data_IF_970947979134
#
_entry.id   IF_970947979134
#
_cell.length_a   1.000
_cell.length_b   1.000
_cell.length_c   1.000
_cell.angle_alpha   90.00
_cell.angle_beta   90.00
_cell.angle_gamma   90.00
#
_symmetry.space_group_name_H-M   'P 1'
#
loop_
_entity.id
_entity.type
_entity.pdbx_description
1 polymer ?
#
# COMPACT_ATOMS: atom_id res chain seq x y z
N UNK A 1 22.40 15.03 -37.76
CA UNK A 1 22.76 13.62 -37.52
C UNK A 1 22.06 13.01 -36.25
N UNK A 2 22.24 11.71 -35.44
CA UNK A 2 21.65 11.29 -34.18
C UNK A 2 22.69 11.95 -33.04
N UNK A 3 23.80 11.98 -33.23
CA UNK A 3 24.94 12.96 -32.68
C UNK A 3 24.55 14.06 -32.25
N UNK A 4 23.86 14.84 -33.27
CA UNK A 4 23.83 16.35 -32.92
C UNK A 4 22.55 16.40 -32.15
N UNK A 5 21.79 15.70 -32.40
CA UNK A 5 20.70 15.44 -31.83
C UNK A 5 21.06 15.16 -30.25
N UNK A 6 21.17 14.07 -29.97
CA UNK A 6 22.15 13.61 -28.52
C UNK A 6 22.74 15.21 -28.03
N UNK A 7 23.73 15.83 -28.30
CA UNK A 7 24.20 17.06 -27.84
C UNK A 7 23.59 18.12 -27.72
N UNK A 8 22.75 18.76 -28.89
CA UNK A 8 21.56 19.23 -27.84
C UNK A 8 20.11 18.81 -27.00
N UNK A 9 19.59 17.73 -26.61
CA UNK A 9 19.28 17.55 -25.85
C UNK A 9 19.82 17.34 -24.35
N UNK A 10 21.56 17.08 -24.55
CA UNK A 10 22.07 16.99 -23.25
C UNK A 10 22.51 18.53 -22.59
N UNK A 11 22.52 19.66 -23.74
CA UNK A 11 22.51 20.94 -23.42
C UNK A 11 21.08 21.19 -23.12
N UNK A 12 19.86 20.95 -23.28
CA UNK A 12 19.09 21.21 -23.19
C UNK A 12 18.91 21.04 -21.42
N UNK A 13 18.80 19.90 -21.05
CA UNK A 13 18.98 19.35 -20.08
C UNK A 13 19.84 19.90 -19.07
N UNK A 14 20.89 20.00 -19.61
CA UNK A 14 21.88 21.10 -18.46
C UNK A 14 21.58 22.71 -18.30
N UNK A 15 20.88 22.73 -19.23
CA UNK A 15 19.87 24.35 -18.80
C UNK A 15 18.53 23.96 -18.06
N UNK A 16 18.28 22.65 -17.51
CA UNK A 16 17.15 22.28 -17.18
C UNK A 16 16.21 22.57 -17.95
N UNK A 17 15.97 22.76 -18.76
CA UNK A 17 14.46 23.20 -20.06
C UNK A 17 14.05 22.13 -19.87
N UNK A 18 14.49 20.51 -20.09
CA UNK A 18 14.37 19.19 -20.28
C UNK A 18 14.51 18.48 -19.39
N UNK A 19 13.39 17.61 -19.08
CA UNK A 19 14.14 15.91 -18.11
C UNK A 19 14.25 14.98 -18.94
N UNK A 20 15.36 14.18 -19.18
CA UNK A 20 15.50 13.05 -19.91
C UNK A 20 15.15 12.13 -19.33
N UNK A 21 14.79 10.88 -19.55
CA UNK A 21 14.23 9.68 -19.00
C UNK A 21 14.70 8.01 -19.84
N UNK A 22 15.96 8.03 -19.38
CA UNK A 22 16.75 6.85 -20.79
C UNK A 22 15.80 5.56 -20.45
N UNK A 23 15.64 4.96 -21.67
CA UNK A 23 15.44 3.55 -22.21
C UNK A 23 16.42 2.66 -22.87
N UNK A 24 16.02 1.68 -23.11
CA UNK A 24 16.80 0.38 -23.10
C UNK A 24 17.51 0.99 -24.86
N UNK A 25 16.93 1.35 -25.69
CA UNK A 25 16.96 2.03 -27.24
C UNK A 25 16.56 3.50 -27.34
N UNK A 26 16.43 3.86 -26.61
CA UNK A 26 15.62 5.62 -26.69
C UNK A 26 15.91 6.58 -25.67
N UNK A 27 15.67 7.87 -25.73
CA UNK A 27 15.54 8.83 -24.54
C UNK A 27 13.95 9.15 -24.64
N UNK A 28 13.28 9.53 -23.86
CA UNK A 28 11.85 10.38 -23.42
C UNK A 28 12.72 11.33 -22.95
N UNK A 29 11.75 12.07 -23.22
CA UNK A 29 11.86 13.88 -23.27
C UNK A 29 10.69 14.23 -22.36
N UNK A 30 11.13 14.93 -21.87
CA UNK A 30 9.70 16.12 -20.87
C UNK A 30 10.39 17.00 -20.56
N UNK A 31 9.16 18.27 -21.12
CA UNK A 31 9.86 19.51 -20.91
C UNK A 31 10.01 19.97 -19.34
N UNK A 32 10.64 20.67 -18.65
CA UNK A 32 11.10 20.24 -17.22
C UNK A 32 9.57 21.11 -16.46
N UNK A 33 8.87 22.03 -16.98
CA UNK A 33 7.91 23.04 -16.49
C UNK A 33 6.49 22.16 -16.46
N UNK A 34 6.86 21.07 -17.54
CA UNK A 34 5.13 20.32 -17.11
C UNK A 34 5.64 19.38 -16.36
N UNK A 35 6.59 18.35 -16.60
CA UNK A 35 7.27 17.77 -15.55
C UNK A 35 6.66 18.22 -14.16
N UNK A 36 7.31 19.60 -13.70
CA UNK A 36 7.14 20.36 -12.49
C UNK A 36 5.81 20.21 -11.98
N UNK A 37 4.93 20.81 -13.02
CA UNK A 37 3.65 21.36 -12.87
C UNK A 37 2.44 19.59 -12.44
N UNK A 38 3.29 18.75 -12.95
CA UNK A 38 2.45 16.91 -12.61
C UNK A 38 2.87 16.54 -11.64
N UNK A 39 3.98 17.00 -11.32
CA UNK A 39 4.74 16.66 -10.28
C UNK A 39 3.71 17.25 -8.60
N UNK A 40 3.49 18.30 -8.63
CA UNK A 40 2.54 19.38 -7.90
C UNK A 40 1.79 19.29 -8.03
N UNK A 41 0.76 18.76 -9.38
CA UNK A 41 -0.62 18.51 -9.17
C UNK A 41 -1.03 16.93 -8.40
N UNK A 42 0.00 16.24 -8.58
CA UNK A 42 0.05 15.17 -8.17
C UNK A 42 0.24 15.06 -7.05
N UNK A 43 1.34 15.86 -6.20
CA UNK A 43 1.35 15.99 -4.91
C UNK A 43 0.01 16.62 -4.53
N UNK A 44 -0.29 17.88 -4.67
CA UNK A 44 -1.42 18.61 -3.97
C UNK A 44 -2.76 17.37 -4.37
N UNK A 45 -3.03 16.47 -5.10
CA UNK A 45 -3.99 15.17 -5.22
C UNK A 45 -3.94 14.33 -3.78
N UNK A 46 -2.34 14.24 -3.42
CA UNK A 46 -2.42 12.75 -2.80
C UNK A 46 -2.35 13.89 -1.06
N UNK A 47 -2.31 14.81 -1.05
CA UNK A 47 -2.64 15.67 0.55
C UNK A 47 -3.88 15.97 0.49
N UNK A 48 -4.79 16.53 -0.63
CA UNK A 48 -6.61 16.26 -1.13
C UNK A 48 -6.72 14.50 -0.44
N UNK A 49 -6.31 13.70 -1.11
CA UNK A 49 -6.83 12.28 -0.98
C UNK A 49 -6.79 11.99 0.26
N UNK A 50 -5.39 12.12 1.07
CA UNK A 50 -5.77 12.02 2.55
C UNK A 50 -6.66 12.56 3.24
N UNK A 51 -7.02 14.08 3.50
CA UNK A 51 -7.91 15.15 3.85
C UNK A 51 -8.78 14.51 4.23
N UNK A 52 -9.60 13.63 3.12
CA UNK A 52 -10.69 12.94 2.91
C UNK A 52 -10.47 11.54 3.20
N UNK A 53 -9.48 10.45 3.04
CA UNK A 53 -9.40 9.36 3.82
C UNK A 53 -8.00 9.20 4.44
N UNK A 54 -8.18 9.78 5.94
CA UNK A 54 -7.11 9.84 6.92
C UNK A 54 -5.79 8.62 7.19
N UNK A 55 -6.94 7.26 7.31
CA UNK A 55 -6.35 5.92 7.49
C UNK A 55 -5.85 5.29 6.34
N UNK A 56 -6.08 6.20 5.06
CA UNK A 56 -5.89 5.23 3.81
C UNK A 56 -4.17 4.94 3.64
N UNK A 57 -3.48 4.00 3.65
CA UNK A 57 -2.10 3.63 2.80
C UNK A 57 -1.71 4.49 2.18
N UNK A 58 -2.44 5.40 0.88
CA UNK A 58 -2.53 6.05 -0.40
C UNK A 58 -3.05 5.81 -1.11
N UNK A 59 -2.57 6.62 -2.38
CA UNK A 59 -3.56 6.14 -3.91
C UNK A 59 -2.71 5.07 -4.18
N UNK A 60 -3.47 4.06 -4.93
CA UNK A 60 -2.75 3.45 -6.41
C UNK A 60 -2.11 4.12 -7.12
N UNK A 61 -0.88 3.47 -7.33
CA UNK A 61 0.06 3.89 -8.15
C UNK A 61 -0.71 4.18 -9.59
N UNK A 62 -1.46 2.57 -10.40
CA UNK A 62 -2.08 2.37 -11.69
C UNK A 62 -2.76 4.07 -11.53
N UNK A 63 -3.94 4.07 -10.71
CA UNK A 63 -4.49 5.40 -10.53
C UNK A 63 -3.86 7.09 -10.45
N UNK A 64 -3.06 6.94 -10.05
CA UNK A 64 -2.15 7.88 -10.21
C UNK A 64 -1.20 8.20 -11.86
N UNK A 65 -1.33 6.74 -12.65
CA UNK A 65 -0.48 6.64 -13.82
C UNK A 65 -2.21 7.52 -15.03
N UNK A 66 -3.40 6.60 -14.32
CA UNK A 66 -4.29 7.07 -15.23
C UNK A 66 -4.38 8.27 -15.52
N UNK A 67 -5.13 8.80 -14.22
CA UNK A 67 -4.74 10.23 -13.83
C UNK A 67 -4.44 11.33 -13.99
N UNK A 68 -2.34 11.48 -14.28
CA UNK A 68 -1.93 12.24 -14.33
C UNK A 68 -0.81 12.02 -15.58
N UNK A 69 -0.92 10.77 -15.80
CA UNK A 69 0.37 10.58 -17.10
C UNK A 69 -0.57 8.70 -17.81
N UNK A 70 -1.56 9.37 -18.14
CA UNK A 70 -2.34 8.20 -18.86
C UNK A 70 -1.35 7.64 -20.53
N UNK A 71 -0.91 8.92 -20.97
CA UNK A 71 0.24 8.45 -22.61
C UNK A 71 1.29 8.00 -22.38
N UNK A 72 1.79 8.07 -21.35
CA UNK A 72 3.08 7.90 -20.82
C UNK A 72 3.67 6.42 -20.78
N UNK A 73 4.44 5.42 -21.56
CA UNK A 73 4.90 4.54 -21.30
C UNK A 73 5.16 4.04 -19.97
N UNK A 74 5.22 3.11 -19.72
CA UNK A 74 5.17 2.67 -18.19
C UNK A 74 6.39 2.45 -17.62
N UNK A 75 7.75 2.42 -18.07
CA UNK A 75 8.84 2.11 -17.57
C UNK A 75 9.51 4.25 -17.49
N UNK A 76 8.80 5.09 -18.30
CA UNK A 76 8.67 6.50 -18.50
C UNK A 76 8.09 6.69 -16.75
N UNK A 77 6.92 6.46 -16.91
CA UNK A 77 6.34 6.75 -15.89
C UNK A 77 6.68 5.89 -14.34
N UNK A 78 7.23 4.62 -14.57
CA UNK A 78 7.89 4.06 -13.22
C UNK A 78 9.36 5.32 -12.87
N UNK A 79 10.18 5.60 -13.51
CA UNK A 79 11.42 6.48 -13.38
C UNK A 79 10.62 7.61 -13.51
N UNK A 80 9.68 8.36 -13.54
CA UNK A 80 9.21 9.85 -12.82
C UNK A 80 8.88 9.07 -11.65
N UNK A 81 8.28 8.18 -10.92
CA UNK A 81 7.75 7.70 -9.79
C UNK A 81 8.97 7.77 -8.69
N UNK A 82 10.02 7.20 -8.89
CA UNK A 82 11.31 6.70 -8.55
C UNK A 82 11.90 8.02 -8.38
N UNK A 83 12.08 9.29 -9.17
CA UNK A 83 12.86 10.72 -9.20
C UNK A 83 11.76 11.17 -8.43
N UNK A 84 10.14 11.13 -7.76
CA UNK A 84 9.65 11.77 -6.54
C UNK A 84 9.89 11.19 -5.39
N UNK A 85 10.08 9.79 -5.19
CA UNK A 85 10.36 9.32 -4.16
C UNK A 85 11.88 9.74 -3.57
N UNK A 86 12.82 9.59 -5.06
CA UNK A 86 13.78 9.70 -4.27
C UNK A 86 14.30 11.55 -3.46
N UNK A 87 13.47 12.21 -3.81
CA UNK A 87 13.23 13.50 -3.74
C UNK A 87 12.29 14.04 -2.64
N UNK A 88 11.82 12.42 -2.08
CA UNK A 88 11.07 12.61 -0.46
C UNK A 88 9.54 13.57 -1.20
N UNK A 89 9.27 13.51 -2.48
CA UNK A 89 7.84 14.49 -2.69
C UNK A 89 6.89 13.41 -1.95
N UNK A 90 7.24 12.32 -2.68
CA UNK A 90 5.83 11.09 -2.21
C UNK A 90 7.20 9.98 -1.84
N UNK A 91 6.06 9.22 -0.76
CA UNK A 91 6.47 7.45 -0.60
C UNK A 91 5.70 6.68 -0.75
N UNK A 92 6.37 5.33 -0.89
CA UNK A 92 5.74 4.22 -1.38
C UNK A 92 5.71 3.21 -0.09
N UNK A 93 4.16 2.53 -0.14
CA UNK A 93 4.30 1.41 0.75
C UNK A 93 3.25 0.61 -0.03
N UNK A 94 3.93 -0.75 -0.60
CA UNK A 94 3.41 -1.52 -1.34
C UNK A 94 2.98 -0.86 -2.58
N UNK A 95 1.67 -1.03 -3.15
CA UNK A 95 1.10 -0.49 -4.00
C UNK A 95 0.89 0.31 -4.26
N UNK A 96 0.64 1.08 -2.59
CA UNK A 96 0.35 2.73 -2.42
C UNK A 96 1.42 3.48 -2.61
N UNK A 97 1.02 4.81 -2.69
CA UNK A 97 1.59 6.23 -3.15
C UNK A 97 0.77 7.27 -1.93
N UNK A 98 1.85 7.92 -1.37
CA UNK A 98 1.54 8.83 -0.48
C UNK A 98 2.06 9.92 -0.47
N UNK A 99 1.65 11.48 -0.52
CA UNK A 99 2.68 12.25 -0.32
C UNK A 99 3.46 12.21 1.00
N UNK A 100 5.16 12.50 0.66
CA UNK A 100 6.40 12.19 1.26
C UNK A 100 6.50 12.59 3.26
N UNK A 101 5.58 13.85 3.16
CA UNK A 101 5.42 14.48 4.70
C UNK A 101 4.48 13.64 5.43
N UNK A 102 3.79 12.54 4.59
CA UNK A 102 2.26 12.49 5.20
C UNK A 102 2.52 10.85 6.16
N UNK A 103 2.00 11.07 7.52
CA UNK A 103 1.88 10.26 8.83
C UNK A 103 0.11 9.92 9.07
N UNK A 104 0.17 8.70 9.01
CA UNK A 104 -1.52 8.06 9.20
C UNK A 104 -1.48 8.32 10.40
N UNK A 105 -2.83 8.76 11.05
CA UNK A 105 -2.98 9.75 12.46
C UNK A 105 -3.05 8.02 13.29
N UNK A 106 -2.43 8.33 14.13
CA UNK A 106 -2.92 7.30 15.29
C UNK A 106 -3.86 7.68 16.60
N UNK A 107 -4.97 8.41 16.23
CA UNK A 107 -5.56 9.28 17.13
C UNK A 107 -6.45 8.26 17.51
N UNK A 108 -7.08 8.75 18.69
CA UNK A 108 -8.20 8.62 19.35
C UNK A 108 -9.21 7.22 18.97
N UNK A 109 -9.59 7.28 17.39
CA UNK A 109 -10.43 7.17 16.88
C UNK A 109 -9.93 5.22 16.24
N UNK A 110 -8.79 5.41 15.81
CA UNK A 110 -7.40 4.50 15.48
C UNK A 110 -7.79 3.39 16.71
N UNK A 111 -7.16 4.05 18.04
CA UNK A 111 -6.56 3.52 19.37
C UNK A 111 -7.81 2.66 19.78
N UNK A 112 -9.35 3.01 19.49
CA UNK A 112 -10.88 2.52 20.25
C UNK A 112 -11.14 1.69 19.07
N UNK A 113 -10.70 1.58 18.19
CA UNK A 113 -11.00 0.39 17.03
C UNK A 113 -9.88 -0.57 16.75
N UNK A 114 -8.86 -0.23 17.19
CA UNK A 114 -7.81 -1.08 17.67
C UNK A 114 -7.92 -2.34 18.41
N UNK A 115 -8.47 -1.39 20.10
CA UNK A 115 -8.96 -1.99 20.97
C UNK A 115 -10.02 -3.48 20.95
N UNK A 116 -11.27 -2.62 20.33
CA UNK A 116 -12.49 -3.03 20.30
C UNK A 116 -12.27 -4.46 19.14
N UNK A 117 -11.68 -3.93 18.05
CA UNK A 117 -11.36 -5.35 17.33
C UNK A 117 -10.62 -6.33 17.66
N UNK A 118 -9.30 -6.14 18.84
CA UNK A 118 -8.73 -7.04 19.07
C UNK A 118 -9.52 -7.64 20.03
N UNK A 119 -10.33 -7.13 21.00
CA UNK A 119 -11.19 -7.98 22.17
C UNK A 119 -12.21 -8.25 21.27
N UNK A 120 -12.43 -7.96 20.03
CA UNK A 120 -13.72 -9.48 19.42
C UNK A 120 -12.77 -10.03 18.80
N UNK A 121 -11.68 -9.91 18.20
CA UNK A 121 -10.71 -11.11 17.89
C UNK A 121 -10.40 -12.15 19.43
N UNK A 122 -9.56 -11.42 20.14
CA UNK A 122 -9.57 -12.20 21.23
C UNK A 122 -10.40 -13.32 21.69
N UNK A 123 -12.19 -12.76 21.77
CA UNK A 123 -13.14 -13.31 21.93
C UNK A 123 -13.13 -14.23 21.28
N UNK A 124 -13.20 -14.17 20.36
CA UNK A 124 -13.49 -15.42 18.90
C UNK A 124 -12.43 -16.68 19.23
N UNK A 125 -11.24 -16.02 19.30
CA UNK A 125 -10.17 -17.26 19.32
C UNK A 125 -10.01 -17.35 18.39
N UNK A 126 -10.15 -19.19 17.63
CA UNK A 126 -10.27 -19.69 16.54
C UNK A 126 -11.12 -19.27 15.45
N UNK A 127 -12.46 -18.98 16.15
CA UNK A 127 -13.48 -18.67 15.31
C UNK A 127 -13.16 -17.24 14.30
N UNK A 128 -12.99 -17.24 12.85
CA UNK A 128 -13.06 -16.52 12.33
C UNK A 128 -13.94 -15.20 12.46
N UNK A 129 -13.89 -14.35 12.49
CA UNK A 129 -14.77 -12.66 12.26
C UNK A 129 -14.46 -12.29 10.79
N UNK A 130 -15.77 -12.12 10.15
CA UNK A 130 -16.14 -11.78 8.61
C UNK A 130 -16.18 -10.48 9.33
N UNK A 131 -15.54 -9.68 8.10
CA UNK A 131 -15.58 -8.04 8.07
C UNK A 131 -17.14 -7.36 7.94
N UNK A 132 -17.99 -7.97 7.89
CA UNK A 132 -19.25 -7.44 7.81
C UNK A 132 -20.12 -7.51 9.34
N UNK A 133 -19.08 -7.77 9.87
CA UNK A 133 -19.59 -8.46 11.06
C UNK A 133 -19.50 -7.33 12.47
N UNK A 134 -18.14 -6.86 12.08
CA UNK A 134 -17.97 -5.76 12.27
C UNK A 134 -18.26 -4.58 12.48
N UNK A 135 -19.41 -4.11 13.94
CA UNK A 135 -20.01 -3.00 13.96
C UNK A 135 -19.22 -2.73 14.90
N UNK A 136 -18.90 -1.15 14.77
CA UNK A 136 -18.33 -0.58 15.69
C UNK A 136 -18.75 0.67 16.43
N UNK A 137 -19.21 1.13 17.45
CA UNK A 137 -20.69 2.30 16.89
C UNK A 137 -19.59 3.66 16.94
N UNK A 138 -19.99 4.54 15.61
CA UNK A 138 -19.38 5.97 15.63
C UNK A 138 -18.91 5.71 14.40
N UNK A 139 -18.19 4.28 14.05
CA UNK A 139 -17.33 3.80 12.88
C UNK A 139 -18.50 3.81 12.00
N UNK A 140 -18.22 4.76 10.41
CA UNK A 140 -18.32 4.46 9.46
C UNK A 140 -18.42 3.12 8.65
N UNK A 141 -18.94 2.64 8.04
CA UNK A 141 -18.39 1.19 7.24
C UNK A 141 -17.03 1.48 6.35
N UNK A 142 -16.80 2.66 5.33
CA UNK A 142 -15.73 2.67 4.91
C UNK A 142 -14.70 2.83 5.71
N UNK A 143 -15.19 3.70 6.86
CA UNK A 143 -13.53 4.04 7.61
C UNK A 143 -13.57 2.90 8.42
N UNK A 144 -14.01 2.39 8.67
CA UNK A 144 -13.78 0.78 9.58
C UNK A 144 -12.75 -0.47 8.45
N UNK A 145 -13.25 -0.24 7.12
CA UNK A 145 -12.70 -0.82 6.01
C UNK A 145 -11.44 -0.23 6.03
N UNK A 146 -10.83 0.96 5.81
CA UNK A 146 -9.92 1.94 5.94
C UNK A 146 -8.87 1.35 7.13
N UNK A 147 -9.28 1.65 8.30
CA UNK A 147 -8.15 1.08 9.68
C UNK A 147 -8.21 -0.29 9.36
N UNK A 148 -9.30 -1.02 9.37
CA UNK A 148 -8.79 -2.65 9.29
C UNK A 148 -7.17 -2.70 8.51
N UNK A 149 -7.63 -2.36 6.61
CA UNK A 149 -6.17 -2.30 6.03
C UNK A 149 -5.47 -1.95 6.74
N UNK A 150 -5.02 -0.88 7.06
CA UNK A 150 -4.03 -0.20 7.83
C UNK A 150 -3.81 -1.14 9.50
N UNK A 151 -4.21 -1.78 10.16
CA UNK A 151 -4.16 -2.56 11.15
C UNK A 151 -3.63 -4.16 10.26
N UNK A 152 -3.96 -4.58 9.32
CA UNK A 152 -3.18 -5.53 8.46
C UNK A 152 -1.82 -5.28 8.14
N UNK A 153 -1.61 -3.77 7.08
CA UNK A 153 -0.48 -3.36 6.83
C UNK A 153 0.36 -3.22 8.22
N UNK A 154 0.22 -2.93 9.18
CA UNK A 154 0.65 -2.82 10.51
C UNK A 154 1.26 -4.41 11.09
N UNK A 155 0.85 -5.23 10.39
CA UNK A 155 0.58 -6.96 11.21
C UNK A 155 0.13 -6.67 12.40
N UNK A 156 -1.57 -6.02 12.74
CA UNK A 156 -1.77 -6.29 13.97
C UNK A 156 -3.09 -7.30 13.90
N UNK A 157 -3.43 -6.73 12.56
CA UNK A 157 -4.62 -8.24 12.14
C UNK A 157 -3.82 -9.12 11.17
N UNK A 158 -4.76 -10.29 10.50
CA UNK A 158 -4.30 -10.85 9.54
C UNK A 158 -5.61 -11.29 9.01
N UNK A 159 -5.39 -10.78 7.75
CA UNK A 159 -6.62 -11.33 6.81
C UNK A 159 -6.15 -12.55 5.70
N UNK A 160 -7.28 -13.57 6.33
CA UNK A 160 -7.22 -14.71 5.79
C UNK A 160 -7.66 -14.98 4.63
N UNK A 161 -8.64 -14.54 3.99
CA UNK A 161 -9.84 -14.11 2.77
C UNK A 161 -10.12 -12.42 2.37
N UNK A 162 -10.83 -12.32 1.65
CA UNK A 162 -11.24 -10.91 1.61
C UNK A 162 -12.41 -10.53 2.48
N UNK A 163 -12.50 -11.69 3.47
CA UNK A 163 -13.78 -11.43 4.55
C UNK A 163 -13.63 -11.84 5.66
N UNK A 164 -12.18 -12.21 6.15
CA UNK A 164 -12.11 -13.55 7.15
C UNK A 164 -10.96 -12.73 7.50
N UNK A 165 -11.24 -12.56 9.10
CA UNK A 165 -10.01 -11.77 9.97
C UNK A 165 -9.61 -12.32 11.21
N UNK A 166 -8.54 -12.54 11.34
CA UNK A 166 -7.79 -12.70 12.91
C UNK A 166 -6.62 -12.62 13.52
N UNK A 167 -5.91 -12.46 14.81
CA UNK A 167 -5.05 -11.93 15.42
C UNK A 167 -3.85 -12.86 15.00
N UNK A 168 -2.68 -12.18 14.54
CA UNK A 168 -1.29 -13.40 14.00
C UNK A 168 -1.32 -14.25 15.18
N UNK A 169 -1.64 -14.15 16.31
CA UNK A 169 -1.07 -15.12 17.60
C UNK A 169 -2.01 -16.73 17.48
N UNK A 170 -3.06 -16.45 16.58
CA UNK A 170 -3.93 -17.61 16.61
C UNK A 170 -3.04 -18.42 15.29
N UNK A 171 -3.08 -17.24 14.23
CA UNK A 171 -1.94 -18.02 13.13
C UNK A 171 -0.75 -18.65 13.29
N UNK A 172 -0.22 -17.70 14.17
CA UNK A 172 1.31 -18.41 14.56
C UNK A 172 1.24 -20.06 15.33
N UNK A 173 0.48 -19.55 16.44
CA UNK A 173 -0.16 -21.10 17.03
C UNK A 173 -0.83 -22.64 16.04
N UNK A 174 -1.59 -21.97 14.99
CA UNK A 174 -1.82 -23.08 14.02
C UNK A 174 -0.50 -23.41 13.58
N UNK A 175 0.53 -22.43 13.23
CA UNK A 175 1.61 -23.15 12.50
C UNK A 175 2.33 -23.45 13.37
N UNK A 176 2.35 -23.16 14.38
CA UNK A 176 3.75 -23.85 15.23
C UNK A 176 3.06 -25.54 15.48
N UNK A 177 1.72 -25.66 16.04
CA UNK A 177 1.20 -26.64 16.07
C UNK A 177 1.36 -27.43 14.65
N UNK A 178 1.55 -26.92 13.58
CA UNK A 178 1.47 -28.07 12.41
C UNK A 178 2.60 -28.30 12.30
N UNK A 179 3.83 -27.53 12.52
CA UNK A 179 5.29 -28.02 12.54
C UNK A 179 5.47 -29.05 13.26
N UNK A 180 4.74 -29.01 14.60
CA UNK A 180 5.18 -30.03 15.67
C UNK A 180 4.18 -31.48 14.95
N UNK A 181 3.12 -31.58 14.15
CA UNK A 181 2.51 -32.52 14.08
C UNK A 181 3.67 -33.51 12.52
N UNK A 182 3.92 -32.36 11.95
CA UNK A 182 4.56 -32.99 10.80
C UNK A 182 6.19 -32.82 11.27
N UNK A 183 6.58 -32.72 12.02
CA UNK A 183 7.46 -33.15 12.51
C UNK A 183 7.53 -34.75 13.41
N UNK A 184 6.58 -34.91 14.28
CA UNK A 184 6.20 -36.42 15.10
C UNK A 184 5.47 -37.58 13.90
N UNK A 185 4.80 -37.31 12.87
CA UNK A 185 3.85 -38.05 12.02
C UNK A 185 4.57 -37.94 10.51
N UNK A 186 5.29 -36.96 10.30
CA UNK A 186 5.91 -36.96 8.62
C UNK A 186 4.46 -36.45 8.02
N UNK A 187 3.43 -36.34 8.18
CA UNK A 187 3.10 -35.57 7.75
C UNK A 187 1.30 -34.88 8.14
N UNK A 188 0.85 -34.04 7.46
CA UNK A 188 -0.47 -33.05 8.25
C UNK A 188 -1.75 -33.40 7.13
N UNK A 189 -2.50 -33.30 7.89
CA UNK A 189 -3.91 -33.27 7.36
C UNK A 189 -4.61 -32.46 7.52
N UNK A 190 -5.98 -31.76 6.74
CA UNK A 190 -7.11 -30.62 7.50
C UNK A 190 -7.79 -30.96 8.71
N UNK A 191 -7.74 -32.32 8.58
CA UNK A 191 -8.55 -32.79 9.81
C UNK A 191 -7.71 -33.06 11.30
N UNK A 192 -6.30 -33.11 10.90
CA UNK A 192 -5.74 -32.83 12.80
C UNK A 192 -5.87 -32.02 12.80
N UNK A 193 -5.76 -30.79 11.74
CA UNK A 193 -5.26 -28.93 12.41
C UNK A 193 -7.23 -28.93 12.87
N UNK A 194 -8.34 -29.24 12.06
CA UNK A 194 -9.30 -28.75 12.90
C UNK A 194 -9.56 -29.26 14.30
N UNK A 195 -9.09 -30.47 14.36
CA UNK A 195 -9.25 -31.80 15.83
C UNK A 195 -8.27 -30.63 17.00
N UNK A 196 -7.19 -30.08 16.67
CA UNK A 196 -6.31 -29.42 17.17
C UNK A 196 -7.06 -28.49 17.58
N UNK A 197 -7.64 -27.34 16.68
CA UNK A 197 -7.83 -25.75 17.14
C UNK A 197 -9.46 -25.80 17.84
N UNK A 198 -10.07 -27.43 17.80
CA UNK A 198 -11.79 -27.40 18.38
C UNK A 198 -12.57 -27.00 17.40
N UNK A 199 -12.32 -26.86 16.08
CA UNK A 199 -13.29 -26.60 15.39
C UNK A 199 -13.90 -27.47 14.32
#
# INVERSE_FOLDING_TARGET
TAEETMAEVEKLAEQGLVATFPMKKDIYLMHASYRDKVADDMVAYLEDFHKKNPYRLGSRKAELRVRFLSKLKQNVFDEFMQRLEDTGRIKRSGEFICEGGYEIPHDEVYKQFESALTAMLDKAGFEFIRLADIQLPGIQPAMAEDLLQLLAAEGKVVLLSDDLITLPKYTDMVAEKAREILAAEGKISIAMIRDMIGT
#
